data_IF_607284058548
#
_entry.id   IF_607284058548
#
_cell.length_a   1.000
_cell.length_b   1.000
_cell.length_c   1.000
_cell.angle_alpha   90.00
_cell.angle_beta   90.00
_cell.angle_gamma   90.00
#
_symmetry.space_group_name_H-M   'P 1'
#
loop_
_entity.id
_entity.type
_entity.pdbx_description
1 polymer ?
#
# COMPACT_ATOMS: atom_id res chain seq x y z
N UNK A 1 -8.22 0.16 8.95
CA UNK A 1 -7.94 -0.89 9.64
C UNK A 1 -7.91 -1.28 11.46
N UNK A 2 -7.24 -0.65 12.05
CA UNK A 2 -7.56 -0.78 13.50
C UNK A 2 -8.43 -0.52 14.10
N UNK A 3 -9.88 0.77 13.59
CA UNK A 3 -11.10 0.81 14.31
C UNK A 3 -11.80 -0.26 14.16
N UNK A 4 -11.78 -0.95 12.79
CA UNK A 4 -12.43 -1.74 12.39
C UNK A 4 -12.42 -3.25 13.04
N UNK A 5 -11.41 -3.79 13.72
CA UNK A 5 -10.14 -4.53 14.04
C UNK A 5 -10.85 -4.22 16.07
N UNK A 6 -10.97 -3.50 16.86
CA UNK A 6 -11.29 -2.77 17.60
C UNK A 6 -12.94 -3.39 17.44
N UNK A 7 -13.45 -2.61 16.72
CA UNK A 7 -15.22 -3.05 16.72
C UNK A 7 -15.07 -4.45 16.57
N UNK A 8 -14.69 -5.33 16.22
CA UNK A 8 -14.66 -6.32 15.66
C UNK A 8 -14.50 -7.13 17.06
N UNK A 9 -13.49 -7.20 17.72
CA UNK A 9 -13.38 -7.52 19.04
C UNK A 9 -14.23 -7.20 20.02
N UNK A 10 -14.96 -6.16 19.93
CA UNK A 10 -16.04 -5.85 21.03
C UNK A 10 -17.23 -6.27 20.45
N UNK A 11 -17.41 -7.51 19.32
CA UNK A 11 -18.42 -8.06 19.20
C UNK A 11 -19.23 -7.48 18.30
N UNK A 12 -18.85 -6.43 17.32
CA UNK A 12 -19.61 -5.87 16.67
C UNK A 12 -19.31 -6.44 15.00
N UNK A 13 -20.21 -5.98 14.05
CA UNK A 13 -20.10 -6.51 12.81
C UNK A 13 -19.67 -5.41 11.51
N UNK A 14 -18.53 -6.13 10.50
CA UNK A 14 -18.71 -4.96 9.77
C UNK A 14 -19.45 -5.69 8.20
N UNK A 15 -19.40 -4.94 7.35
CA UNK A 15 -20.24 -5.16 6.36
C UNK A 15 -19.32 -4.42 4.95
N UNK A 16 -19.47 -5.45 3.63
CA UNK A 16 -19.14 -4.48 2.71
C UNK A 16 -20.41 -4.19 1.78
N UNK A 17 -20.58 -2.86 1.74
CA UNK A 17 -21.38 -2.17 0.63
C UNK A 17 -21.27 -1.90 -0.73
N UNK A 18 -20.95 -3.01 -1.54
CA UNK A 18 -20.56 -2.84 -3.15
C UNK A 18 -21.04 -1.65 -3.66
N UNK A 19 -21.87 -0.92 -3.48
CA UNK A 19 -22.71 0.18 -4.16
C UNK A 19 -22.32 1.53 -3.73
N UNK A 20 -21.35 1.59 -2.46
CA UNK A 20 -20.70 2.74 -2.04
C UNK A 20 -19.54 3.45 -2.74
N UNK A 21 -20.21 4.71 -3.92
CA UNK A 21 -19.26 5.15 -4.89
C UNK A 21 -17.89 5.61 -3.84
N UNK A 22 -16.32 5.09 -4.40
CA UNK A 22 -15.08 5.78 -4.55
C UNK A 22 -15.03 6.50 -5.53
N UNK A 23 -14.45 7.80 -5.46
CA UNK A 23 -13.76 8.39 -6.46
C UNK A 23 -12.02 8.51 -6.26
N UNK A 24 -11.35 7.76 -6.85
CA UNK A 24 -9.74 8.01 -6.71
C UNK A 24 -9.24 8.98 -7.35
N UNK A 25 -9.08 10.07 -6.81
CA UNK A 25 -8.03 11.41 -6.97
C UNK A 25 -6.90 11.35 -6.54
N UNK A 26 -5.76 10.42 -7.55
CA UNK A 26 -4.03 10.71 -6.92
C UNK A 26 -3.66 11.36 -7.84
N UNK A 27 -3.22 12.15 -7.82
CA UNK A 27 -1.91 13.33 -8.64
C UNK A 27 -0.34 13.29 -7.07
N UNK A 28 -0.27 11.97 -7.57
CA UNK A 28 0.88 11.64 -6.40
C UNK A 28 2.47 11.24 -7.06
N UNK A 29 3.71 11.75 -6.67
CA UNK A 29 4.84 11.05 -7.41
C UNK A 29 5.11 9.51 -6.74
N UNK A 30 5.64 9.25 -7.32
CA UNK A 30 6.56 7.75 -7.27
C UNK A 30 7.03 7.67 -5.64
N UNK A 31 7.61 9.10 -5.59
CA UNK A 31 8.23 8.73 -4.17
C UNK A 31 7.34 9.15 -2.90
N UNK A 32 6.09 10.27 -3.45
CA UNK A 32 4.94 10.01 -2.57
C UNK A 32 4.51 8.26 -2.48
N UNK A 33 3.98 7.66 -3.66
CA UNK A 33 3.25 6.41 -3.94
C UNK A 33 4.18 5.58 -2.98
N UNK A 34 5.45 5.43 -2.48
CA UNK A 34 6.49 4.88 -2.06
C UNK A 34 6.37 4.68 -0.27
N UNK A 35 6.18 6.31 -0.07
CA UNK A 35 6.66 6.72 1.45
C UNK A 35 4.86 6.44 2.23
N UNK A 36 3.42 6.47 1.50
CA UNK A 36 2.20 5.79 1.18
C UNK A 36 2.08 4.79 2.17
N UNK A 37 2.85 3.76 1.13
CA UNK A 37 2.38 2.05 1.44
C UNK A 37 3.70 1.60 2.75
N UNK A 38 4.93 2.87 2.57
CA UNK A 38 5.79 2.55 3.88
C UNK A 38 5.14 2.98 5.47
N UNK A 39 4.28 4.14 5.08
CA UNK A 39 3.81 4.21 6.71
C UNK A 39 2.13 3.60 6.58
N UNK A 40 1.56 3.05 5.93
CA UNK A 40 0.46 2.03 5.88
C UNK A 40 1.07 0.48 6.26
N UNK A 41 2.55 0.09 5.92
CA UNK A 41 2.72 -1.30 6.38
C UNK A 41 3.35 -0.83 7.82
N UNK A 42 4.11 0.16 8.16
CA UNK A 42 4.20 0.43 9.52
C UNK A 42 2.84 0.53 10.41
N UNK A 43 1.82 1.05 9.97
CA UNK A 43 0.73 1.01 11.13
C UNK A 43 -0.37 -0.38 10.59
N UNK A 44 0.38 -1.31 9.53
CA UNK A 44 -0.26 -2.56 9.71
C UNK A 44 0.18 -3.59 10.52
N UNK A 45 1.80 -3.56 10.53
CA UNK A 45 2.69 -4.44 11.51
C UNK A 45 1.62 -4.21 13.22
N UNK A 46 1.40 -2.23 13.41
CA UNK A 46 1.20 -2.12 14.78
C UNK A 46 -0.40 -3.07 14.82
N UNK A 47 -1.10 -2.92 13.69
CA UNK A 47 -2.74 -3.35 13.89
C UNK A 47 -2.51 -4.59 13.80
N UNK A 48 -1.48 -5.73 13.12
CA UNK A 48 -1.42 -7.02 12.61
C UNK A 48 -0.44 -7.55 12.63
N UNK A 49 0.35 -7.50 14.08
CA UNK A 49 2.15 -8.04 13.95
C UNK A 49 2.40 -9.30 13.49
N UNK A 50 1.59 -10.23 13.27
CA UNK A 50 1.30 -11.74 12.56
C UNK A 50 1.59 -11.56 11.17
N UNK A 51 1.47 -10.47 10.38
CA UNK A 51 1.62 -10.22 9.19
C UNK A 51 3.41 -9.59 8.88
N UNK A 52 3.99 -10.69 8.49
CA UNK A 52 5.25 -10.27 7.49
C UNK A 52 5.46 -10.14 6.50
N UNK A 53 6.18 -9.18 5.67
CA UNK A 53 6.62 -9.19 4.06
C UNK A 53 7.97 -9.82 4.04
N UNK A 54 8.70 -11.02 3.87
CA UNK A 54 10.10 -11.24 3.82
C UNK A 54 10.19 -10.58 1.49
N UNK A 55 11.34 -11.08 2.04
CA UNK A 55 12.07 -10.65 0.57
C UNK A 55 11.53 -11.38 -0.53
N UNK A 56 10.88 -12.55 -0.26
CA UNK A 56 10.18 -13.74 -1.11
C UNK A 56 9.00 -13.33 -1.86
N UNK A 57 7.96 -13.01 -0.37
CA UNK A 57 6.85 -11.96 -0.78
C UNK A 57 6.68 -10.91 -1.73
N UNK A 58 7.51 -10.14 -1.61
CA UNK A 58 7.78 -9.09 -2.59
C UNK A 58 8.24 -9.30 -3.80
N UNK A 59 9.03 -10.20 -4.14
CA UNK A 59 9.37 -10.60 -5.61
C UNK A 59 7.94 -11.20 -6.03
N UNK A 60 7.51 -11.76 -5.23
CA UNK A 60 6.35 -13.04 -5.62
C UNK A 60 4.80 -11.77 -5.76
N UNK A 61 5.07 -10.82 -4.89
CA UNK A 61 3.51 -9.98 -5.00
C UNK A 61 3.68 -8.32 -6.25
N UNK A 62 4.99 -8.09 -6.36
CA UNK A 62 5.19 -7.32 -7.49
C UNK A 62 5.33 -8.06 -8.64
N UNK A 63 5.71 -9.14 -8.98
CA UNK A 63 5.06 -9.77 -10.40
C UNK A 63 3.97 -10.07 -10.26
N UNK A 64 3.24 -11.09 -9.83
CA UNK A 64 1.69 -11.66 -9.63
C UNK A 64 0.94 -9.90 -10.13
N UNK A 65 1.14 -9.34 -9.46
CA UNK A 65 0.03 -7.82 -9.73
C UNK A 65 0.60 -7.47 -10.85
N UNK A 66 1.68 -7.10 -11.12
CA UNK A 66 1.88 -6.22 -12.71
C UNK A 66 1.24 -7.77 -13.91
N UNK A 67 1.25 -8.84 -13.35
CA UNK A 67 0.71 -9.71 -14.22
C UNK A 67 -0.66 -10.07 -14.79
N UNK A 68 -1.63 -8.99 -13.70
CA UNK A 68 -2.55 -9.30 -13.61
C UNK A 68 -3.03 -8.05 -13.90
N UNK A 69 -2.36 -6.80 -13.50
CA UNK A 69 -3.08 -5.69 -14.25
C UNK A 69 -2.61 -5.67 -15.32
N UNK A 70 -1.49 -5.85 -16.03
CA UNK A 70 -1.35 -5.94 -17.21
C UNK A 70 -2.10 -7.12 -18.32
N UNK A 71 -2.91 -7.98 -17.56
CA UNK A 71 -4.00 -9.04 -18.24
C UNK A 71 -4.97 -8.19 -18.46
N UNK A 72 -5.76 -7.27 -18.01
CA UNK A 72 -6.86 -6.47 -17.63
C UNK A 72 -6.52 -5.47 -18.44
N UNK A 73 -5.42 -4.35 -18.39
CA UNK A 73 -5.05 -3.54 -19.33
C UNK A 73 -4.85 -3.73 -20.74
N UNK A 74 -4.79 -5.50 -21.21
CA UNK A 74 -4.59 -5.88 -22.88
C UNK A 74 -6.48 -6.14 -22.91
N UNK A 75 -6.94 -6.84 -21.87
CA UNK A 75 -8.50 -6.83 -22.11
C UNK A 75 -9.66 -5.45 -22.46
N UNK A 76 -8.76 -4.39 -21.59
CA UNK A 76 -9.60 -2.62 -21.95
C UNK A 76 -8.74 -2.09 -22.93
N UNK A 77 -7.86 -3.03 -23.87
CA UNK A 77 -7.02 -2.50 -24.63
C UNK A 77 -6.00 -1.24 -24.45
N UNK A 78 -5.79 -1.00 -23.42
CA UNK A 78 -5.23 0.49 -22.72
C UNK A 78 -3.82 -0.33 -22.48
N UNK A 79 -3.06 -1.42 -22.73
CA UNK A 79 -1.88 -1.87 -22.39
C UNK A 79 -0.89 -0.78 -22.71
N UNK A 80 -0.33 -0.78 -23.82
CA UNK A 80 0.38 0.27 -24.66
C UNK A 80 0.43 1.61 -23.98
N UNK A 81 -0.50 1.84 -23.14
CA UNK A 81 -0.34 3.72 -22.72
C UNK A 81 0.41 3.52 -21.13
N UNK A 82 -0.40 2.20 -20.44
CA UNK A 82 -0.28 1.70 -18.71
C UNK A 82 0.16 0.48 -18.47
N UNK A 83 1.07 0.28 -19.25
CA UNK A 83 2.26 -0.90 -18.58
C UNK A 83 3.08 -0.79 -18.01
N UNK A 84 3.78 0.95 -18.60
CA UNK A 84 5.20 1.21 -17.84
C UNK A 84 4.37 2.09 -16.13
N UNK A 85 3.36 2.51 -16.22
CA UNK A 85 2.73 2.96 -15.31
C UNK A 85 2.41 1.77 -13.70
N UNK A 86 1.86 1.07 -14.67
CA UNK A 86 1.77 -0.19 -13.85
C UNK A 86 2.45 -0.96 -13.07
N UNK A 87 3.84 -0.45 -13.80
CA UNK A 87 5.37 -1.24 -13.52
C UNK A 87 5.57 -0.57 -12.26
N UNK A 88 5.92 0.93 -12.68
CA UNK A 88 6.32 1.82 -11.15
C UNK A 88 5.67 1.49 -10.47
N UNK A 89 4.16 1.91 -10.56
CA UNK A 89 3.62 1.53 -9.96
C UNK A 89 3.42 0.21 -8.24
N UNK A 90 3.25 -0.56 -8.87
CA UNK A 90 3.66 -1.79 -8.25
C UNK A 90 5.05 -1.96 -7.70
N UNK A 91 5.64 -1.48 -8.22
CA UNK A 91 7.18 -1.71 -8.28
C UNK A 91 7.51 -0.78 -6.52
N UNK A 92 6.97 0.75 -6.79
CA UNK A 92 7.07 1.83 -5.60
C UNK A 92 6.09 1.00 -4.55
N UNK A 93 5.04 0.64 -4.77
CA UNK A 93 4.17 0.04 -3.95
C UNK A 93 4.38 -1.06 -3.19
N UNK A 94 4.91 -1.84 -3.81
CA UNK A 94 5.56 -3.27 -2.92
C UNK A 94 6.94 -3.09 -2.48
N UNK A 95 7.58 -2.13 -3.01
CA UNK A 95 9.08 -1.70 -2.19
C UNK A 95 8.69 -0.73 -0.60
N UNK A 96 7.88 0.08 -1.45
CA UNK A 96 7.11 0.98 0.36
C UNK A 96 6.80 -0.17 1.15
N UNK A 97 5.92 -0.89 1.02
CA UNK A 97 5.67 -1.94 1.67
C UNK A 97 6.72 -2.64 2.43
N UNK A 98 7.80 -3.70 1.75
CA UNK A 98 8.23 -4.05 2.36
C UNK A 98 9.79 -3.31 3.40
N UNK A 99 9.74 -1.93 2.60
CA UNK A 99 10.84 -0.89 3.64
C UNK A 99 10.00 -0.59 4.68
N UNK A 100 8.84 -0.57 5.12
CA UNK A 100 7.89 -0.26 6.21
C UNK A 100 7.77 -1.26 7.17
N UNK A 101 7.77 -2.97 6.41
CA UNK A 101 7.69 -4.01 7.81
C UNK A 101 9.06 -4.43 7.55
N UNK A 102 10.39 -3.44 7.41
CA UNK A 102 11.52 -4.36 7.75
C UNK A 102 12.08 -2.48 8.53
N UNK A 103 12.46 -1.52 7.90
CA UNK A 103 13.05 -0.31 8.74
C UNK A 103 12.43 0.44 9.43
N UNK A 104 11.50 0.28 10.66
CA UNK A 104 10.94 1.13 10.96
C UNK A 104 11.26 1.94 11.85
N UNK A 105 12.30 1.95 12.34
CA UNK A 105 13.10 2.86 13.66
C UNK A 105 13.23 3.90 13.05
N UNK A 106 14.47 4.09 11.67
CA UNK A 106 15.09 5.14 11.80
C UNK A 106 13.71 5.69 10.61
N UNK A 107 12.77 5.86 10.18
CA UNK A 107 12.06 6.54 9.46
C UNK A 107 10.97 7.61 10.52
N UNK A 108 10.51 7.02 11.71
CA UNK A 108 10.09 7.28 12.81
C UNK A 108 10.77 9.09 13.61
N UNK A 109 11.48 8.97 13.25
CA UNK A 109 12.43 10.14 13.88
C UNK A 109 12.25 11.62 12.79
N UNK A 110 12.94 11.39 11.64
CA UNK A 110 12.61 12.08 10.53
C UNK A 110 11.24 12.81 10.54
N UNK A 111 10.92 11.98 10.41
CA UNK A 111 8.91 11.92 10.43
C UNK A 111 8.04 12.59 11.43
N UNK A 112 8.75 12.37 12.55
CA UNK A 112 8.09 12.68 13.56
C UNK A 112 8.22 14.31 13.93
N UNK A 113 9.98 14.78 13.44
CA UNK A 113 9.99 16.23 13.40
C UNK A 113 9.52 17.03 12.19
N UNK A 114 8.82 16.07 11.35
CA UNK A 114 8.62 16.94 9.73
C UNK A 114 6.76 16.76 10.50
N UNK A 115 6.54 16.32 11.11
CA UNK A 115 4.46 16.31 11.56
C UNK A 115 4.78 17.39 12.33
N UNK A 116 5.56 17.99 13.50
CA UNK A 116 5.14 18.53 14.46
C UNK A 116 6.14 19.82 14.45
N UNK A 117 6.91 20.02 13.46
CA UNK A 117 7.50 21.32 12.33
C UNK A 117 8.08 21.12 11.06
N UNK A 118 6.77 21.05 9.90
CA UNK A 118 7.07 21.44 8.65
C UNK A 118 7.41 23.07 8.36
N UNK A 119 8.45 22.84 7.76
CA UNK A 119 8.98 23.78 7.02
C UNK A 119 8.55 24.84 6.03
#
# INVERSE_FOLDING_TARGET
>A
MELAKRLVNDGEKIAYVAEACIYHYHDESWSGIKRRFERESIALQAIMPQIHIGKRDLIRYIITSIWFDWKKAWQEKVFNEKAVEIFQYRFYQYWGIYAGNNDHRKLSHAQKEEYYFPN
#
